data_IF_911821343019
#
_entry.id   IF_911821343019
#
_cell.length_a   1.000
_cell.length_b   1.000
_cell.length_c   1.000
_cell.angle_alpha   90.00
_cell.angle_beta   90.00
_cell.angle_gamma   90.00
#
_symmetry.space_group_name_H-M   'P 1'
#
loop_
_entity.id
_entity.type
_entity.pdbx_description
1 polymer ?
#
# COMPACT_ATOMS: atom_id res chain seq x y z
N UNK A 1 -2.19 43.20 58.57
CA UNK A 1 -1.24 42.94 57.05
C UNK A 1 -2.51 42.49 56.27
N UNK A 2 -2.96 42.62 55.30
CA UNK A 2 -3.43 42.01 54.31
C UNK A 2 -2.39 41.48 53.39
N UNK A 3 -2.07 40.31 52.82
CA UNK A 3 -1.33 40.15 52.01
C UNK A 3 -2.79 39.63 50.66
N UNK A 4 -2.79 40.10 49.88
CA UNK A 4 -2.98 39.91 48.45
C UNK A 4 -2.73 39.30 47.88
N UNK A 5 -3.46 37.74 47.07
CA UNK A 5 -3.00 36.77 46.58
C UNK A 5 -3.42 37.36 44.82
N UNK A 6 -2.37 37.06 44.03
CA UNK A 6 -2.38 37.47 42.73
C UNK A 6 -2.86 36.37 41.81
N UNK A 7 -3.83 36.30 40.99
CA UNK A 7 -4.04 35.12 40.71
C UNK A 7 -4.01 35.21 38.94
N UNK A 8 -2.95 34.65 38.64
CA UNK A 8 -2.50 35.03 36.56
C UNK A 8 -3.29 33.89 36.00
N UNK A 9 -4.29 34.38 35.48
CA UNK A 9 -4.90 33.91 34.27
C UNK A 9 -3.78 33.54 32.80
N UNK A 10 -3.38 32.50 32.61
CA UNK A 10 -2.68 31.99 31.35
C UNK A 10 -4.03 31.63 30.19
N UNK A 11 -4.22 32.70 29.26
CA UNK A 11 -4.71 32.48 28.29
C UNK A 11 -3.99 31.89 27.45
N UNK A 12 -4.28 30.27 27.06
CA UNK A 12 -3.55 29.52 25.69
C UNK A 12 -4.41 29.59 24.75
N UNK A 13 -3.36 30.81 23.80
CA UNK A 13 -4.31 30.60 22.47
C UNK A 13 -3.72 29.76 21.50
N UNK A 14 -4.98 28.37 20.94
CA UNK A 14 -4.89 27.90 20.40
C UNK A 14 -4.74 28.10 18.94
N UNK A 15 -3.58 27.88 18.44
CA UNK A 15 -2.62 28.20 17.01
C UNK A 15 -3.32 26.82 16.16
N UNK A 16 -4.25 26.69 15.17
CA UNK A 16 -4.82 25.87 14.43
C UNK A 16 -3.56 26.35 13.68
N UNK A 17 -2.43 25.01 13.21
CA UNK A 17 -1.59 25.04 12.37
C UNK A 17 -2.35 24.51 11.42
N UNK A 18 -2.24 25.30 10.38
CA UNK A 18 -3.03 24.60 9.12
C UNK A 18 -1.85 23.57 8.37
N UNK A 19 -1.97 22.47 8.89
CA UNK A 19 -0.92 21.34 8.12
C UNK A 19 -1.65 21.55 6.63
N UNK A 20 -0.77 21.63 5.75
CA UNK A 20 -0.97 21.36 4.15
C UNK A 20 -0.82 19.93 4.37
N UNK A 21 -2.28 19.07 4.45
CA UNK A 21 -2.29 17.94 4.02
C UNK A 21 -1.81 17.32 2.82
N UNK A 22 -1.00 17.10 2.21
CA UNK A 22 -0.70 16.19 1.24
C UNK A 22 -1.70 14.83 0.88
N UNK A 23 -2.39 15.31 -0.32
CA UNK A 23 -2.77 14.05 -0.61
C UNK A 23 -2.55 12.95 -0.36
N UNK A 24 -3.12 12.07 -0.17
CA UNK A 24 -2.93 10.45 0.75
C UNK A 24 -1.80 9.93 -0.62
N UNK A 25 -0.41 9.63 -0.53
CA UNK A 25 0.09 8.88 -1.80
C UNK A 25 -0.88 7.51 -1.97
N UNK A 26 0.02 6.92 -2.92
CA UNK A 26 -0.73 5.51 -3.17
C UNK A 26 0.71 4.54 -2.54
N UNK A 27 0.12 3.76 -1.96
CA UNK A 27 1.33 2.98 -1.11
C UNK A 27 2.02 2.29 -2.22
N UNK A 28 3.19 2.01 -2.40
CA UNK A 28 3.60 1.80 -3.48
C UNK A 28 3.89 -0.04 -3.68
N UNK A 29 3.88 -0.54 -2.42
CA UNK A 29 3.56 -2.08 -2.05
C UNK A 29 2.06 -2.68 -2.94
N UNK A 30 1.04 -1.34 -3.13
CA UNK A 30 -0.21 -1.84 -3.79
C UNK A 30 0.00 -2.16 -5.45
N UNK A 31 1.16 -1.16 -6.38
CA UNK A 31 1.46 -0.46 -7.74
C UNK A 31 1.49 -2.33 -8.48
N UNK A 32 0.97 -2.45 -9.36
CA UNK A 32 1.08 -3.89 -9.97
C UNK A 32 2.70 -3.87 -10.28
N UNK A 33 3.00 -4.97 -10.37
CA UNK A 33 5.10 -5.04 -10.74
C UNK A 33 4.98 -3.77 -11.81
N UNK A 34 5.02 -4.23 -12.95
CA UNK A 34 4.97 -3.94 -13.68
C UNK A 34 4.58 -2.21 -13.66
N UNK A 35 4.16 -1.24 -13.17
CA UNK A 35 3.55 -0.18 -13.04
C UNK A 35 4.95 0.61 -12.46
N UNK A 36 5.16 1.87 -13.91
CA UNK A 36 5.74 2.94 -13.59
C UNK A 36 5.68 4.12 -12.69
N UNK A 37 6.66 4.54 -11.75
CA UNK A 37 6.11 5.60 -11.46
C UNK A 37 5.25 6.65 -12.04
N UNK A 38 5.84 7.23 -13.31
CA UNK A 38 4.78 7.96 -14.33
C UNK A 38 3.38 7.83 -13.89
N UNK A 39 2.64 6.63 -14.45
CA UNK A 39 1.80 5.76 -14.65
C UNK A 39 1.19 6.64 -12.88
N UNK A 40 2.16 5.63 -11.55
CA UNK A 40 1.58 6.10 -10.54
C UNK A 40 1.14 7.46 -10.22
N UNK A 41 1.89 8.25 -10.37
CA UNK A 41 1.88 9.48 -9.71
C UNK A 41 0.84 10.20 -10.82
N UNK A 42 0.43 9.64 -12.30
CA UNK A 42 -0.72 10.22 -12.98
C UNK A 42 -2.06 10.02 -11.82
N UNK A 43 -1.94 8.91 -11.71
CA UNK A 43 -3.24 8.35 -10.76
C UNK A 43 -3.19 8.95 -9.51
N UNK A 44 -2.77 9.05 -8.77
CA UNK A 44 -2.16 9.63 -7.89
C UNK A 44 -2.88 11.39 -7.58
N UNK A 45 -2.04 11.77 -8.63
CA UNK A 45 -3.43 13.18 -8.95
C UNK A 45 -4.36 13.43 -9.71
N UNK A 46 -4.91 11.95 -10.11
CA UNK A 46 -6.17 12.03 -10.46
C UNK A 46 -7.66 11.86 -9.45
N UNK A 47 -6.66 10.96 -8.31
CA UNK A 47 -7.37 10.02 -7.51
C UNK A 47 -7.12 10.77 -5.73
N UNK A 48 -6.32 11.73 -6.13
CA UNK A 48 -5.73 12.01 -4.39
C UNK A 48 -6.95 12.47 -3.31
N UNK A 49 -7.56 12.98 -3.91
CA UNK A 49 -9.32 13.37 -3.13
C UNK A 49 -9.72 12.34 -2.84
N UNK A 50 -9.74 11.49 -3.82
CA UNK A 50 -10.49 10.02 -3.39
C UNK A 50 -9.68 9.27 -2.10
N UNK A 51 -8.38 9.23 -2.04
CA UNK A 51 -7.68 8.72 -1.48
C UNK A 51 -7.55 9.20 0.22
N UNK A 52 -7.66 10.41 0.16
CA UNK A 52 -8.09 11.12 1.65
C UNK A 52 -9.04 10.84 2.25
N UNK A 53 -10.44 10.78 1.28
CA UNK A 53 -12.00 10.18 1.71
C UNK A 53 -11.60 8.68 2.25
N UNK A 54 -10.87 7.75 1.54
CA UNK A 54 -10.73 6.49 2.21
C UNK A 54 -9.60 6.78 3.10
N UNK A 55 -8.45 7.11 3.19
CA UNK A 55 -8.18 6.92 4.53
C UNK A 55 -8.44 8.02 5.45
N UNK A 56 -9.23 8.70 5.66
CA UNK A 56 -10.21 9.13 6.71
C UNK A 56 -11.27 8.29 6.77
N UNK A 57 -11.74 7.02 6.70
CA UNK A 57 -12.79 6.15 6.57
C UNK A 57 -14.33 7.12 5.75
N UNK A 58 -14.15 7.85 4.58
CA UNK A 58 -15.55 8.37 4.66
C UNK A 58 -15.95 7.63 3.23
N UNK A 59 -15.18 6.99 2.42
CA UNK A 59 -15.32 6.00 1.44
C UNK A 59 -15.12 4.39 1.69
N UNK A 60 -15.74 3.68 1.71
CA UNK A 60 -15.50 2.11 1.45
C UNK A 60 -15.27 2.14 -0.30
N UNK A 61 -14.42 0.59 0.09
CA UNK A 61 -14.10 0.09 -1.53
C UNK A 61 -14.86 0.30 -2.59
N UNK A 62 -15.74 0.18 -2.81
CA UNK A 62 -17.23 0.40 -3.94
C UNK A 62 -17.39 1.47 -4.34
N UNK A 63 -17.44 2.32 -3.45
CA UNK A 63 -17.97 3.98 -4.18
C UNK A 63 -16.55 4.45 -4.67
N UNK A 64 -15.50 4.58 -3.30
CA UNK A 64 -14.34 4.79 -3.84
C UNK A 64 -13.61 4.27 -5.17
N UNK A 65 -13.65 2.80 -5.64
CA UNK A 65 -13.64 2.23 -6.80
C UNK A 65 -14.34 3.19 -8.06
N UNK A 66 -15.70 3.19 -7.45
CA UNK A 66 -16.67 4.14 -8.57
C UNK A 66 -15.80 5.32 -9.20
N UNK A 67 -15.81 6.13 -8.48
CA UNK A 67 -15.05 7.52 -8.14
C UNK A 67 -14.03 7.50 -8.77
N UNK A 68 -12.81 6.80 -8.74
CA UNK A 68 -11.87 6.83 -9.21
C UNK A 68 -11.99 6.03 -10.92
N UNK A 69 -12.50 5.26 -11.06
CA UNK A 69 -12.79 4.58 -12.36
C UNK A 69 -13.30 5.91 -13.46
N UNK A 70 -13.86 6.61 -13.02
CA UNK A 70 -14.71 7.18 -13.37
C UNK A 70 -14.03 8.56 -13.86
N UNK A 71 -13.07 9.12 -12.89
CA UNK A 71 -11.81 10.09 -13.27
C UNK A 71 -11.32 9.61 -13.95
N UNK A 72 -10.47 8.57 -14.33
CA UNK A 72 -9.58 7.87 -14.76
C UNK A 72 -10.10 7.65 -16.14
N UNK A 73 -11.17 7.26 -16.52
CA UNK A 73 -12.26 7.08 -17.69
C UNK A 73 -12.29 8.43 -18.66
N UNK A 74 -12.78 9.83 -17.82
CA UNK A 74 -12.67 10.73 -18.46
C UNK A 74 -11.53 11.33 -18.33
N UNK A 75 -10.11 11.70 -17.77
CA UNK A 75 -8.68 12.02 -18.06
C UNK A 75 -8.16 11.11 -19.56
N UNK A 76 -8.37 9.88 -19.65
CA UNK A 76 -8.62 9.22 -20.75
C UNK A 76 -9.07 9.50 -21.96
N UNK A 77 -10.68 10.11 -21.87
CA UNK A 77 -11.03 10.62 -23.21
C UNK A 77 -10.64 11.88 -23.36
N UNK A 78 -10.13 12.61 -22.06
CA UNK A 78 -9.39 14.04 -22.74
C UNK A 78 -8.60 14.39 -22.71
N UNK A 79 -7.57 12.78 -22.58
CA UNK A 79 -6.04 12.72 -23.08
C UNK A 79 -5.15 13.44 -22.26
N UNK A 80 -5.70 13.54 -20.93
CA UNK A 80 -4.47 14.30 -19.97
C UNK A 80 -3.87 12.80 -19.38
N UNK A 81 -3.54 11.70 -19.82
CA UNK A 81 -2.95 10.76 -19.07
C UNK A 81 -1.76 10.31 -20.03
N UNK A 82 -0.85 11.51 -20.42
CA UNK A 82 0.29 11.05 -21.43
C UNK A 82 0.06 10.07 -22.22
N UNK A 83 -1.17 9.53 -22.45
CA UNK A 83 -1.03 8.45 -23.98
C UNK A 83 -1.57 7.12 -22.76
N UNK A 84 -1.55 6.78 -21.72
CA UNK A 84 -1.82 5.74 -21.13
C UNK A 84 -3.37 5.63 -20.62
N UNK A 85 -3.67 4.22 -21.16
CA UNK A 85 -4.61 3.67 -21.45
C UNK A 85 -5.68 3.60 -19.60
N UNK A 86 -6.78 3.52 -19.94
CA UNK A 86 -7.94 3.22 -18.64
C UNK A 86 -7.49 2.00 -18.05
N UNK A 87 -7.16 0.82 -18.81
CA UNK A 87 -6.42 -0.68 -18.97
C UNK A 87 -5.07 -0.85 -17.78
N UNK A 88 -3.83 0.35 -17.85
CA UNK A 88 -3.18 0.81 -17.39
C UNK A 88 -3.27 1.07 -15.64
N UNK A 89 -4.25 2.47 -15.91
CA UNK A 89 -4.36 3.33 -14.58
C UNK A 89 -5.11 3.10 -13.66
N UNK A 90 -6.48 2.12 -14.16
CA UNK A 90 -7.47 1.76 -13.03
C UNK A 90 -6.76 0.39 -12.16
N UNK A 91 -5.69 -0.35 -12.41
CA UNK A 91 -5.54 -1.36 -11.60
C UNK A 91 -4.53 -0.74 -10.31
N UNK A 92 -3.69 0.22 -10.96
CA UNK A 92 -3.45 1.25 -10.14
C UNK A 92 -4.21 1.59 -9.22
N UNK A 93 -5.14 2.69 -9.35
CA UNK A 93 -6.19 2.99 -8.93
C UNK A 93 -7.16 2.22 -7.69
N UNK A 94 -7.53 0.75 -8.38
CA UNK A 94 -8.27 -0.15 -7.73
C UNK A 94 -7.78 -0.77 -6.61
N UNK A 95 -5.92 -1.18 -6.58
CA UNK A 95 -5.49 -1.83 -5.67
C UNK A 95 -4.97 -0.93 -4.62
N UNK A 96 -4.53 0.05 -4.78
CA UNK A 96 -4.64 1.18 -3.78
C UNK A 96 -5.74 1.53 -2.55
N UNK A 97 -6.91 1.81 -3.37
CA UNK A 97 -8.10 1.75 -2.84
C UNK A 97 -8.39 0.75 -1.79
N UNK A 98 -8.15 -0.51 -2.80
CA UNK A 98 -8.52 -2.03 -1.79
C UNK A 98 -7.38 -2.08 -0.42
N UNK A 99 -6.22 -1.50 -1.00
CA UNK A 99 -5.15 -1.72 0.45
C UNK A 99 -5.15 -0.56 1.34
N UNK A 100 -5.84 0.25 1.17
CA UNK A 100 -6.66 1.01 1.89
C UNK A 100 -7.06 0.79 2.74
N UNK A 101 -8.65 0.48 2.32
CA UNK A 101 -9.77 -0.06 3.17
C UNK A 101 -9.25 -1.32 3.95
N UNK A 102 -8.86 -2.08 3.33
CA UNK A 102 -8.27 -3.83 4.29
C UNK A 102 -7.66 -3.09 5.31
N UNK A 103 -6.30 -2.08 5.22
CA UNK A 103 -5.68 -1.94 6.59
C UNK A 103 -6.41 -1.45 7.43
N UNK A 104 -7.43 -0.44 6.81
CA UNK A 104 -8.39 0.24 8.10
C UNK A 104 -9.64 -1.05 8.41
N UNK A 105 -9.69 -1.56 7.82
CA UNK A 105 -10.65 -2.86 8.05
C UNK A 105 -10.02 -4.12 9.23
N UNK A 106 -8.65 -4.45 9.29
CA UNK A 106 -7.84 -5.02 9.58
C UNK A 106 -6.60 -4.64 10.33
N UNK A 107 -6.27 -3.61 10.92
CA UNK A 107 -5.06 -3.56 11.00
C UNK A 107 -3.86 -4.13 12.23
N UNK A 108 -4.76 -4.92 12.85
CA UNK A 108 -4.41 -6.07 13.54
C UNK A 108 -3.35 -7.26 12.94
N UNK A 109 -3.71 -7.24 11.75
CA UNK A 109 -3.25 -8.78 10.63
C UNK A 109 -2.45 -7.95 10.34
N UNK A 110 -2.58 -6.94 9.68
CA UNK A 110 -1.03 -5.94 9.10
C UNK A 110 -0.22 -5.72 10.43
N UNK A 111 -0.56 -5.62 11.16
CA UNK A 111 0.42 -5.51 12.52
C UNK A 111 1.29 -6.54 12.83
N UNK A 112 0.22 -7.66 12.96
CA UNK A 112 0.94 -9.03 13.26
C UNK A 112 1.85 -9.70 11.55
N UNK A 113 1.56 -9.10 10.79
CA UNK A 113 1.54 -9.69 9.39
C UNK A 113 3.29 -8.86 9.31
N UNK A 114 3.55 -8.13 9.72
CA UNK A 114 4.61 -7.22 9.90
C UNK A 114 5.99 -7.33 10.92
N UNK A 115 5.29 -7.63 12.12
CA UNK A 115 5.86 -8.59 13.15
C UNK A 115 6.95 -9.89 12.62
N UNK A 116 5.63 -10.73 12.23
CA UNK A 116 6.50 -11.76 11.62
C UNK A 116 7.10 -11.63 10.05
N UNK A 117 7.41 -11.25 9.42
CA UNK A 117 7.63 -11.21 8.53
C UNK A 117 8.96 -10.12 8.56
N UNK A 118 9.13 -9.40 9.17
CA UNK A 118 10.59 -8.96 9.92
C UNK A 118 11.59 -10.06 10.39
N UNK A 119 11.13 -11.10 11.00
CA UNK A 119 11.72 -11.92 11.05
C UNK A 119 12.01 -12.81 10.40
N UNK A 120 10.95 -13.58 9.64
CA UNK A 120 10.80 -14.82 8.33
C UNK A 120 11.99 -13.91 7.09
N UNK A 121 11.51 -12.97 6.81
CA UNK A 121 12.20 -11.99 5.90
C UNK A 121 13.68 -11.62 5.76
N UNK A 122 14.12 -11.59 7.31
CA UNK A 122 15.52 -10.84 7.74
C UNK A 122 17.07 -11.22 6.85
N UNK A 123 16.53 -12.47 6.41
CA UNK A 123 18.05 -12.48 4.77
C UNK A 123 17.48 -12.02 3.80
N UNK A 124 16.39 -12.47 3.03
CA UNK A 124 16.15 -11.87 2.02
C UNK A 124 15.90 -10.21 1.94
N UNK A 125 15.64 -9.25 3.17
CA UNK A 125 15.53 -8.22 3.85
C UNK A 125 17.11 -7.56 3.25
N UNK A 126 18.18 -8.36 3.96
CA UNK A 126 19.67 -7.92 3.49
C UNK A 126 20.09 -8.12 2.30
N UNK A 127 19.45 -9.19 1.62
CA UNK A 127 20.18 -9.51 0.45
C UNK A 127 19.80 -8.43 -0.40
N UNK A 128 18.18 -7.64 -0.61
CA UNK A 128 18.04 -6.61 -0.74
C UNK A 128 18.70 -5.40 -0.57
N UNK A 129 19.07 -5.38 0.30
CA UNK A 129 20.13 -3.91 1.26
C UNK A 129 20.95 -4.31 0.43
N UNK A 130 21.80 -5.40 0.10
CA UNK A 130 22.80 -5.51 -0.80
C UNK A 130 22.65 -5.27 -2.07
N UNK A 131 21.77 -4.99 -2.37
CA UNK A 131 21.39 -4.72 -4.15
C UNK A 131 20.82 -6.08 -4.79
N UNK A 132 20.02 -7.02 -4.58
CA UNK A 132 19.29 -8.12 -4.51
C UNK A 132 18.47 -7.39 -5.86
N UNK A 133 18.20 -7.94 -6.89
CA UNK A 133 16.74 -8.00 -7.82
C UNK A 133 15.53 -8.02 -7.31
N UNK A 134 14.79 -6.62 -7.05
CA UNK A 134 13.49 -6.90 -6.72
C UNK A 134 12.75 -8.19 -6.87
N UNK A 135 12.66 -8.49 -8.51
CA UNK A 135 11.39 -9.57 -8.84
C UNK A 135 11.94 -11.03 -8.29
N UNK A 136 12.97 -10.89 -8.21
CA UNK A 136 14.11 -12.03 -7.11
C UNK A 136 13.97 -11.86 -5.85
N UNK A 137 13.63 -11.10 -5.35
CA UNK A 137 13.34 -10.56 -3.87
C UNK A 137 11.57 -10.85 -3.60
N UNK A 138 11.30 -10.70 -4.13
CA UNK A 138 9.37 -10.89 -3.92
C UNK A 138 9.47 -12.10 -4.63
N UNK A 139 10.14 -12.89 -5.27
CA UNK A 139 9.59 -14.45 -5.51
C UNK A 139 10.27 -15.28 -4.33
N UNK A 140 11.48 -14.89 -3.72
CA UNK A 140 11.70 -15.63 -3.01
C UNK A 140 11.24 -15.28 -1.44
N UNK A 141 10.69 -14.28 -1.19
CA UNK A 141 9.43 -13.74 -0.44
C UNK A 141 8.17 -14.59 -0.26
N UNK A 142 7.56 -14.71 -1.32
CA UNK A 142 6.74 -15.04 -1.79
C UNK A 142 6.64 -16.55 -1.18
N UNK A 143 7.91 -17.26 -2.22
CA UNK A 143 8.01 -18.71 -1.68
C UNK A 143 7.96 -18.97 -0.33
N UNK A 144 8.67 -18.23 0.78
CA UNK A 144 8.61 -18.40 2.19
C UNK A 144 7.31 -17.87 2.71
N UNK A 145 6.27 -17.36 2.17
CA UNK A 145 5.42 -17.09 2.62
C UNK A 145 4.33 -18.29 2.68
N UNK A 146 4.22 -18.85 1.95
CA UNK A 146 3.67 -20.46 1.32
C UNK A 146 4.07 -21.11 2.22
N UNK A 147 5.45 -21.37 2.18
CA UNK A 147 6.20 -22.36 2.87
C UNK A 147 5.92 -22.20 4.78
N UNK A 148 5.74 -20.97 5.26
CA UNK A 148 5.22 -21.20 6.33
C UNK A 148 3.68 -21.56 6.50
N UNK A 149 2.67 -21.80 5.56
CA UNK A 149 1.09 -22.80 5.66
C UNK A 149 1.83 -24.04 5.18
N UNK A 150 3.02 -24.34 4.65
CA UNK A 150 3.06 -25.71 4.06
C UNK A 150 4.93 -26.19 3.15
N UNK A 151 5.38 -26.85 4.28
CA UNK A 151 6.62 -26.54 4.08
C UNK A 151 7.78 -26.71 2.57
N UNK A 152 6.30 -27.62 2.36
CA UNK A 152 6.82 -28.44 1.14
C UNK A 152 6.61 -27.93 -0.24
N UNK A 153 5.98 -26.29 -0.09
CA UNK A 153 5.26 -26.09 -1.58
C UNK A 153 7.15 -24.97 -2.12
N UNK A 154 6.73 -25.67 -3.47
CA UNK A 154 7.69 -25.29 -4.49
C UNK A 154 7.11 -24.25 -5.51
N UNK A 155 8.04 -22.88 -5.04
CA UNK A 155 7.30 -21.76 -6.07
C UNK A 155 6.97 -22.12 -7.69
N UNK A 156 8.02 -22.76 -7.97
CA UNK A 156 8.19 -22.68 -9.39
C UNK A 156 7.93 -24.01 -9.88
N UNK A 157 7.59 -24.99 -9.25
CA UNK A 157 6.94 -26.12 -9.53
C UNK A 157 5.48 -25.78 -9.38
N UNK A 158 4.61 -25.10 -8.47
CA UNK A 158 3.19 -24.53 -8.41
C UNK A 158 3.07 -23.92 -9.69
N UNK A 159 4.22 -23.01 -10.18
CA UNK A 159 3.76 -21.78 -11.30
C UNK A 159 3.85 -22.48 -12.56
N UNK A 160 4.48 -23.25 -12.71
CA UNK A 160 4.63 -24.03 -14.02
C UNK A 160 3.37 -24.86 -14.44
N UNK A 161 2.47 -24.94 -13.28
CA UNK A 161 1.39 -25.80 -13.76
C UNK A 161 0.23 -24.53 -14.20
N UNK A 162 -0.90 -25.00 -15.24
CA UNK A 162 -2.25 -24.39 -14.76
C UNK A 162 -2.80 -23.91 -13.85
N UNK A 163 -3.24 -22.42 -13.79
CA UNK A 163 -4.35 -22.27 -12.74
C UNK A 163 -4.95 -23.49 -12.08
N UNK A 164 -5.70 -23.69 -13.03
CA UNK A 164 -6.70 -25.16 -12.47
C UNK A 164 -6.41 -25.94 -11.46
N UNK A 165 -5.04 -26.11 -11.46
CA UNK A 165 -3.97 -27.74 -10.73
C UNK A 165 -3.10 -27.17 -10.11
N UNK A 166 -3.30 -25.91 -9.78
CA UNK A 166 -2.29 -25.51 -8.82
C UNK A 166 -2.80 -25.49 -6.88
N UNK A 167 -1.92 -26.11 -6.15
CA UNK A 167 -2.53 -26.41 -4.80
C UNK A 167 -1.32 -24.65 -3.96
N UNK A 168 -2.05 -24.07 -4.34
CA UNK A 168 -1.33 -22.77 -3.74
C UNK A 168 -1.97 -23.22 -1.94
N UNK A 169 -1.56 -22.77 -1.05
CA UNK A 169 -1.55 -22.53 0.34
C UNK A 169 -2.13 -21.28 0.44
N UNK A 170 -3.70 -21.08 1.33
CA UNK A 170 -4.43 -20.47 1.48
C UNK A 170 -3.21 -18.87 2.39
N UNK A 171 -2.98 -18.31 1.94
CA UNK A 171 -2.46 -16.75 2.54
C UNK A 171 -3.13 -15.85 2.71
N UNK A 172 -2.98 -15.08 3.48
CA UNK A 172 -3.83 -13.47 3.64
C UNK A 172 -3.43 -13.13 2.87
N UNK A 173 -4.11 -11.83 2.08
CA UNK A 173 -3.43 -11.15 1.38
C UNK A 173 -2.26 -9.67 1.71
N UNK A 174 -2.91 -9.55 3.36
CA UNK A 174 -1.29 -8.54 4.37
C UNK A 174 -0.11 -8.94 3.99
N UNK A 175 -0.01 -10.26 4.41
CA UNK A 175 0.78 -10.97 4.44
C UNK A 175 2.09 -10.73 2.88
N UNK A 176 1.69 -11.00 1.50
CA UNK A 176 2.30 -10.24 0.76
C UNK A 176 2.28 -8.59 0.52
N UNK A 177 1.53 -8.15 0.72
CA UNK A 177 1.30 -6.45 0.79
C UNK A 177 2.50 -6.09 1.92
N UNK A 178 2.65 -6.78 3.21
CA UNK A 178 3.48 -6.35 3.77
C UNK A 178 5.16 -6.46 3.14
N UNK A 179 5.37 -7.89 3.08
CA UNK A 179 6.32 -8.17 2.35
C UNK A 179 7.00 -7.18 1.34
N UNK A 180 6.15 -6.79 0.27
CA UNK A 180 5.95 -5.59 -0.43
C UNK A 180 6.88 -4.60 -0.11
N UNK A 181 5.99 -4.08 1.30
CA UNK A 181 6.81 -3.05 1.79
C UNK A 181 8.07 -3.07 2.60
N UNK A 182 7.98 -4.16 3.19
CA UNK A 182 9.43 -4.42 3.86
C UNK A 182 10.28 -4.30 2.92
N UNK A 183 10.58 -4.81 1.59
CA UNK A 183 11.34 -5.21 0.06
C UNK A 183 11.94 -4.04 -0.16
N UNK A 184 10.53 -3.07 -0.39
CA UNK A 184 10.62 -1.67 -0.90
C UNK A 184 11.54 -0.97 0.06
N UNK A 185 11.46 -0.56 1.16
CA UNK A 185 11.53 0.04 2.61
C UNK A 185 13.14 -0.70 2.55
N UNK A 186 13.78 -1.60 2.15
CA UNK A 186 15.20 -2.15 2.14
C UNK A 186 16.03 -1.29 0.85
N UNK A 187 15.15 -1.22 -0.23
CA UNK A 187 15.87 -1.20 -1.73
C UNK A 187 16.15 0.60 -1.91
N UNK A 188 15.50 1.14 -0.70
CA UNK A 188 16.02 2.62 -0.86
C UNK A 188 16.52 3.21 0.36
N UNK A 189 17.72 2.32 0.60
CA UNK A 189 18.64 2.42 1.59
C UNK A 189 19.85 2.47 0.65
#
# INVERSE_FOLDING_TARGET
>A
MKKKIFTLIITVALTTMSTTTFAAEIPRESTPLNATEEQTQIVENLIGDILDDVQTGNLGYTLAAGYANTKIRNAVITGETNGYGYGILSPIAQNAIRVMCDRQLRPDAYTQAEQQLKVSLADIITEVENGMDMDTAIKAAYEKIYQSVNISFNYDEQFSLDTCYRDIPAVGIEMFTVARKLLNSAQIK
#
